data_IF_048026123929
#
_entry.id   IF_048026123929
#
_cell.length_a   1.000
_cell.length_b   1.000
_cell.length_c   1.000
_cell.angle_alpha   90.00
_cell.angle_beta   90.00
_cell.angle_gamma   90.00
#
_symmetry.space_group_name_H-M   'P 1'
#
loop_
_entity.id
_entity.type
_entity.pdbx_description
1 polymer ?
#
# COMPACT_ATOMS: atom_id res chain seq x y z
N UNK A 1 -16.61 -32.07 14.40
CA UNK A 1 -16.33 -31.55 12.70
C UNK A 1 -15.46 -30.30 12.99
N UNK A 2 -14.31 -29.80 13.40
CA UNK A 2 -13.47 -28.48 13.75
C UNK A 2 -13.18 -27.82 12.12
N UNK A 3 -13.69 -26.83 12.08
CA UNK A 3 -13.56 -26.46 10.78
C UNK A 3 -11.95 -25.46 11.20
N UNK A 4 -10.40 -26.20 10.73
CA UNK A 4 -9.40 -24.69 10.96
C UNK A 4 -9.05 -24.25 10.19
N UNK A 5 -9.23 -22.51 10.92
CA UNK A 5 -9.21 -21.30 9.66
C UNK A 5 -7.60 -21.38 9.51
N UNK A 6 -7.54 -20.67 8.01
CA UNK A 6 -5.49 -20.89 7.61
C UNK A 6 -4.98 -19.84 8.64
N UNK A 7 -3.63 -20.18 9.02
CA UNK A 7 -2.77 -19.56 10.30
C UNK A 7 -2.24 -18.28 9.28
N UNK A 8 -2.70 -16.91 9.65
CA UNK A 8 -2.06 -16.29 8.85
C UNK A 8 -0.39 -16.06 9.75
N UNK A 9 0.60 -15.76 8.32
CA UNK A 9 1.96 -15.98 9.09
C UNK A 9 2.65 -14.79 9.61
N UNK A 10 2.60 -14.89 11.03
CA UNK A 10 3.24 -13.79 11.61
C UNK A 10 4.85 -13.44 11.09
N UNK A 11 5.34 -12.89 10.03
CA UNK A 11 6.57 -12.74 9.58
C UNK A 11 7.29 -11.68 10.75
N UNK A 12 7.84 -11.78 11.85
CA UNK A 12 9.05 -10.48 12.47
C UNK A 12 10.11 -10.38 11.45
N UNK A 13 10.16 -9.21 10.83
CA UNK A 13 11.62 -8.24 10.86
C UNK A 13 12.66 -8.36 11.94
N UNK A 14 12.90 -9.66 12.16
CA UNK A 14 14.54 -9.06 13.70
C UNK A 14 15.92 -8.92 12.73
N UNK A 15 15.90 -7.49 12.57
CA UNK A 15 17.20 -7.28 12.76
C UNK A 15 17.72 -6.91 14.00
N UNK A 16 18.37 -8.12 14.90
CA UNK A 16 19.26 -7.90 16.06
C UNK A 16 20.72 -7.54 14.80
N UNK A 17 21.61 -7.29 16.13
CA UNK A 17 22.85 -6.72 15.44
C UNK A 17 23.73 -8.51 14.87
N UNK A 18 23.63 -9.27 15.26
CA UNK A 18 24.20 -10.75 15.44
C UNK A 18 24.62 -10.77 14.21
N UNK A 19 24.42 -10.33 12.88
CA UNK A 19 24.24 -10.49 11.74
C UNK A 19 25.77 -10.05 11.25
N UNK A 20 26.42 -9.08 12.33
CA UNK A 20 27.58 -8.74 12.13
C UNK A 20 28.89 -8.99 12.78
N UNK A 21 28.47 -9.91 13.64
CA UNK A 21 29.41 -10.63 14.04
C UNK A 21 29.69 -11.76 13.70
N UNK A 22 29.11 -12.13 12.68
CA UNK A 22 29.59 -13.69 11.83
C UNK A 22 30.52 -13.19 10.40
N UNK A 23 30.51 -12.26 10.44
CA UNK A 23 31.74 -11.42 9.13
C UNK A 23 33.36 -11.11 9.89
N UNK A 24 33.77 -12.13 11.03
CA UNK A 24 35.05 -11.48 11.34
C UNK A 24 35.94 -10.54 10.60
N UNK A 25 35.11 -9.13 10.90
CA UNK A 25 36.27 -7.65 10.83
C UNK A 25 36.33 -7.81 12.00
N UNK A 26 37.46 -7.51 12.60
CA UNK A 26 37.92 -6.97 13.44
C UNK A 26 38.11 -5.43 13.28
N UNK A 27 37.51 -5.38 14.92
CA UNK A 27 37.21 -3.50 14.81
C UNK A 27 38.94 -3.28 15.88
N UNK A 28 39.58 -2.24 15.49
CA UNK A 28 40.63 -1.69 16.00
C UNK A 28 40.53 -1.15 17.30
N UNK A 29 40.77 -1.88 17.95
CA UNK A 29 40.96 -1.56 20.00
C UNK A 29 42.01 -0.63 20.09
N UNK A 30 41.42 0.73 20.07
CA UNK A 30 42.14 1.70 20.57
C UNK A 30 42.98 1.56 22.14
N UNK A 31 43.66 1.24 22.47
CA UNK A 31 44.54 1.28 23.79
C UNK A 31 44.45 2.38 24.30
N UNK A 32 43.73 3.25 24.95
CA UNK A 32 44.12 4.20 25.67
C UNK A 32 44.97 3.75 26.73
N UNK A 33 46.11 4.69 26.98
CA UNK A 33 47.13 4.19 27.95
C UNK A 33 47.02 4.62 29.07
N UNK A 34 47.48 4.73 30.24
CA UNK A 34 46.87 5.25 31.12
C UNK A 34 47.29 6.45 31.62
N UNK A 35 46.25 6.58 32.28
CA UNK A 35 46.23 7.98 33.44
C UNK A 35 46.01 7.75 34.77
N UNK A 36 47.18 7.22 35.52
CA UNK A 36 47.61 6.27 37.41
C UNK A 36 47.12 7.55 37.97
N UNK A 37 45.97 7.68 38.58
CA UNK A 37 45.61 8.51 39.56
C UNK A 37 46.32 7.91 41.17
N UNK A 38 46.86 8.96 42.21
CA UNK A 38 47.56 8.64 43.13
C UNK A 38 46.47 8.20 44.32
N UNK A 39 46.89 6.89 44.96
CA UNK A 39 45.95 6.31 46.36
C UNK A 39 45.83 7.26 47.19
N UNK A 40 44.88 7.05 47.76
CA UNK A 40 44.62 7.51 49.30
C UNK A 40 44.22 6.22 49.92
N UNK A 41 45.02 5.66 50.63
CA UNK A 41 44.16 4.76 51.61
C UNK A 41 43.66 5.23 52.90
N UNK A 42 42.59 4.29 52.74
CA UNK A 42 42.15 4.75 54.08
C UNK A 42 40.46 3.61 54.40
N UNK A 43 41.40 2.30 55.61
CA UNK A 43 40.41 1.33 56.00
C UNK A 43 39.51 2.23 57.12
N UNK A 44 38.02 2.07 57.08
CA UNK A 44 37.63 2.29 58.19
C UNK A 44 36.10 1.47 57.89
N UNK A 45 35.86 0.16 58.20
CA UNK A 45 34.57 -0.48 58.47
C UNK A 45 33.39 0.27 59.10
N UNK A 46 32.29 -0.03 58.68
CA UNK A 46 31.25 0.36 59.29
C UNK A 46 30.05 -0.56 59.04
N UNK A 47 29.13 -0.73 59.49
CA UNK A 47 27.94 -2.14 59.91
C UNK A 47 27.05 -1.75 59.02
N UNK A 48 26.74 -3.20 59.04
CA UNK A 48 25.35 -3.69 58.20
C UNK A 48 24.00 -2.41 58.11
N UNK A 49 23.78 -2.25 56.60
CA UNK A 49 22.51 -1.44 56.60
C UNK A 49 21.51 -2.46 55.21
N UNK A 50 20.77 -2.47 55.68
CA UNK A 50 19.85 -3.89 54.97
C UNK A 50 19.48 -3.33 53.44
N UNK A 51 19.92 -4.43 52.69
CA UNK A 51 19.55 -4.61 51.36
C UNK A 51 18.51 -4.09 50.79
N UNK A 52 18.04 -2.94 50.49
CA UNK A 52 16.81 -2.74 49.34
C UNK A 52 17.13 -2.43 48.16
N UNK A 53 16.87 -4.18 47.88
CA UNK A 53 16.38 -4.31 46.26
C UNK A 53 15.35 -4.38 46.34
N UNK A 54 14.91 -3.36 45.59
CA UNK A 54 13.38 -2.70 45.06
C UNK A 54 14.20 -1.45 44.15
N UNK A 55 13.63 -2.17 42.59
CA UNK A 55 13.43 -1.11 41.72
C UNK A 55 14.54 -0.66 40.44
N UNK A 56 14.87 -1.46 39.91
CA UNK A 56 15.98 -0.90 38.88
C UNK A 56 14.83 0.12 37.88
N UNK A 57 13.63 0.15 37.92
CA UNK A 57 12.30 0.78 37.31
C UNK A 57 12.62 2.41 37.89
N UNK A 58 12.42 2.53 39.40
CA UNK A 58 12.01 3.86 40.01
C UNK A 58 13.35 5.00 39.88
N UNK A 59 14.83 4.57 39.64
CA UNK A 59 16.04 4.63 39.37
C UNK A 59 15.83 5.52 38.06
N UNK A 60 15.39 4.95 37.25
CA UNK A 60 15.48 4.83 35.54
C UNK A 60 14.47 6.41 35.38
N UNK A 61 13.02 6.21 36.87
CA UNK A 61 12.11 7.20 36.26
C UNK A 61 12.77 8.32 36.78
N UNK A 62 13.88 8.64 37.90
CA UNK A 62 14.34 9.25 38.91
C UNK A 62 15.65 10.30 37.73
N UNK A 63 15.82 9.02 37.36
CA UNK A 63 17.29 9.85 36.27
C UNK A 63 16.85 10.84 35.06
N UNK A 64 15.53 10.11 34.52
CA UNK A 64 14.55 10.97 33.54
C UNK A 64 14.24 11.53 33.65
N UNK A 65 13.70 12.20 35.34
CA UNK A 65 13.03 13.34 35.75
C UNK A 65 13.77 14.28 36.20
N UNK A 66 15.54 13.81 36.37
CA UNK A 66 16.56 15.06 36.87
C UNK A 66 17.05 15.43 35.16
N UNK A 67 17.01 14.91 34.22
CA UNK A 67 17.15 15.21 32.88
C UNK A 67 16.50 15.82 32.21
N UNK A 68 15.01 15.97 32.76
CA UNK A 68 14.06 16.66 31.96
C UNK A 68 13.77 18.13 32.84
N UNK A 69 14.15 17.83 34.24
CA UNK A 69 14.39 19.24 35.07
C UNK A 69 15.89 19.98 34.18
N UNK A 70 16.98 19.39 34.46
CA UNK A 70 17.91 20.47 33.69
C UNK A 70 17.92 20.80 32.48
N UNK A 71 17.06 20.22 31.64
CA UNK A 71 16.99 20.60 30.19
C UNK A 71 15.89 21.50 30.30
N UNK A 72 14.53 21.97 30.80
CA UNK A 72 13.92 22.60 31.01
C UNK A 72 14.57 23.89 32.01
N UNK A 73 15.76 23.79 32.79
CA UNK A 73 16.19 24.83 33.76
C UNK A 73 17.47 25.44 32.37
N UNK A 74 17.92 24.67 31.26
CA UNK A 74 18.77 25.38 30.37
C UNK A 74 18.06 26.00 29.49
N UNK A 75 16.80 25.68 29.23
CA UNK A 75 15.90 26.42 28.42
C UNK A 75 15.50 27.93 28.49
N UNK A 76 15.32 28.20 29.97
CA UNK A 76 15.11 29.17 30.64
C UNK A 76 16.35 30.18 30.59
N UNK A 77 17.43 29.81 30.76
CA UNK A 77 18.88 30.68 31.16
C UNK A 77 19.48 30.90 29.14
N UNK A 78 18.67 30.01 28.25
CA UNK A 78 19.93 30.26 27.12
C UNK A 78 18.74 30.36 25.91
N UNK A 79 18.37 31.94 26.10
CA UNK A 79 17.57 32.79 24.52
C UNK A 79 18.32 32.40 23.34
N UNK A 80 18.94 31.17 22.50
CA UNK A 80 19.07 30.97 21.51
C UNK A 80 19.37 29.91 21.18
N UNK A 81 19.39 30.05 19.97
CA UNK A 81 18.84 28.72 19.01
C UNK A 81 19.86 27.35 18.22
N UNK A 82 20.75 28.18 18.70
CA UNK A 82 22.15 27.47 18.66
C UNK A 82 22.32 26.50 19.50
N UNK A 83 21.75 26.58 21.18
CA UNK A 83 21.86 25.72 22.21
C UNK A 83 21.12 24.44 22.35
N UNK A 84 19.50 24.74 22.01
CA UNK A 84 18.51 24.14 21.79
C UNK A 84 18.76 22.80 20.87
N UNK A 85 19.37 23.18 19.90
CA UNK A 85 19.42 21.99 18.73
C UNK A 85 20.49 20.72 19.34
N UNK A 86 21.65 20.85 20.47
CA UNK A 86 22.33 20.61 21.10
C UNK A 86 21.75 19.89 22.13
N UNK A 87 21.89 20.40 22.91
CA UNK A 87 20.21 19.98 24.03
C UNK A 87 19.46 18.63 23.68
N UNK A 88 18.84 18.88 22.75
CA UNK A 88 17.65 17.97 22.22
C UNK A 88 18.49 16.54 21.82
N UNK A 89 19.74 16.68 20.90
CA UNK A 89 19.96 15.36 20.57
C UNK A 89 20.86 14.85 22.08
N UNK A 90 21.64 15.62 22.81
CA UNK A 90 22.13 15.26 24.03
C UNK A 90 20.97 14.12 24.73
N UNK A 91 19.83 15.10 24.85
CA UNK A 91 18.58 14.12 25.68
C UNK A 91 17.90 13.24 24.78
N UNK A 92 18.26 13.31 23.23
CA UNK A 92 17.41 11.88 22.99
C UNK A 92 18.31 10.47 23.27
N UNK A 93 19.77 11.34 22.60
CA UNK A 93 21.17 10.26 23.26
C UNK A 93 20.69 9.44 24.46
N UNK A 94 20.63 9.97 25.67
CA UNK A 94 20.24 9.91 26.84
C UNK A 94 19.47 8.75 26.75
N UNK A 95 18.02 9.21 26.25
CA UNK A 95 16.74 8.34 26.34
C UNK A 95 17.19 7.15 25.54
N UNK A 96 17.42 7.12 24.26
CA UNK A 96 18.01 6.11 23.56
C UNK A 96 18.91 4.40 24.12
N UNK A 97 20.18 5.70 25.01
CA UNK A 97 20.61 4.74 26.54
C UNK A 97 20.09 4.28 27.07
N UNK A 98 18.74 5.28 27.36
CA UNK A 98 17.87 4.50 28.50
C UNK A 98 17.13 3.41 27.85
N UNK A 99 17.02 2.67 26.89
CA UNK A 99 16.54 1.78 26.32
C UNK A 99 15.23 2.10 25.58
N UNK A 100 15.12 3.69 25.92
CA UNK A 100 13.66 4.23 24.78
C UNK A 100 14.07 4.44 23.22
N UNK A 101 15.12 3.63 22.48
CA UNK A 101 14.95 3.72 21.25
C UNK A 101 14.62 2.70 20.36
N UNK A 102 13.83 2.99 18.95
CA UNK A 102 13.65 2.12 18.35
C UNK A 102 14.53 0.40 17.99
N UNK A 103 13.87 -0.48 19.00
CA UNK A 103 14.81 -1.81 18.56
C UNK A 103 14.24 -3.17 17.85
N UNK A 104 13.09 -2.65 17.94
CA UNK A 104 12.33 -3.58 16.73
C UNK A 104 11.34 -3.30 15.88
N UNK A 105 10.93 -3.48 14.73
CA UNK A 105 9.95 -3.48 14.07
C UNK A 105 9.22 -4.52 13.77
N UNK A 106 7.62 -4.74 14.15
CA UNK A 106 7.15 -5.88 13.77
C UNK A 106 5.90 -5.25 12.84
N UNK A 107 5.77 -6.00 11.73
CA UNK A 107 4.76 -5.97 10.18
C UNK A 107 4.22 -6.99 10.66
N UNK A 108 2.64 -6.69 10.16
CA UNK A 108 1.57 -7.92 10.09
C UNK A 108 1.20 -7.65 9.49
N UNK A 109 0.34 -8.41 8.28
CA UNK A 109 -1.04 -7.84 7.04
C UNK A 109 0.26 -7.94 5.99
N UNK A 110 1.59 -7.74 5.68
CA UNK A 110 2.33 -7.82 4.48
C UNK A 110 1.82 -9.32 3.75
N UNK A 111 2.02 -9.19 2.36
CA UNK A 111 1.82 -10.24 1.23
C UNK A 111 2.59 -9.84 -0.05
N UNK A 112 2.16 -7.85 -0.28
CA UNK A 112 3.38 -7.88 -1.55
C UNK A 112 3.97 -6.81 -1.39
N UNK A 113 3.87 -5.99 -0.56
CA UNK A 113 4.94 -4.59 -0.28
C UNK A 113 6.22 -5.38 0.53
N UNK A 114 6.72 -4.70 -0.33
CA UNK A 114 8.72 -5.54 0.40
C UNK A 114 8.79 -4.69 1.72
N UNK A 115 9.26 -5.03 2.63
CA UNK A 115 10.29 -4.87 3.68
C UNK A 115 10.96 -3.69 3.70
N UNK A 116 11.59 -3.31 2.42
CA UNK A 116 12.80 -2.00 1.73
C UNK A 116 11.44 -0.82 1.83
N UNK A 117 10.44 -1.12 1.43
CA UNK A 117 9.65 -0.13 1.31
C UNK A 117 8.79 0.69 2.24
N UNK A 118 8.06 -0.37 3.07
CA UNK A 118 7.62 -0.53 4.38
C UNK A 118 8.20 0.52 5.38
N UNK A 119 9.71 -0.29 5.20
CA UNK A 119 11.04 0.30 6.25
C UNK A 119 11.28 1.87 6.02
N UNK A 120 11.00 2.47 4.68
CA UNK A 120 11.21 4.13 4.03
C UNK A 120 10.33 4.62 4.29
N UNK A 121 9.16 4.00 4.09
CA UNK A 121 7.58 5.03 4.21
C UNK A 121 7.26 4.98 5.80
N UNK A 122 7.87 4.06 6.61
CA UNK A 122 7.88 4.20 8.46
C UNK A 122 8.80 5.27 8.57
N UNK A 123 10.04 5.57 8.19
CA UNK A 123 10.83 6.66 8.37
C UNK A 123 11.52 6.33 9.79
N UNK A 124 11.38 4.97 10.20
CA UNK A 124 12.01 4.79 11.50
C UNK A 124 13.15 3.78 11.07
N UNK A 125 13.94 3.92 11.66
CA UNK A 125 14.89 2.13 11.57
C UNK A 125 15.53 2.01 13.26
N UNK A 126 16.38 1.35 13.53
CA UNK A 126 17.20 0.75 14.74
C UNK A 126 17.39 2.24 15.02
N UNK A 127 17.55 2.92 16.49
CA UNK A 127 18.05 3.54 16.86
C UNK A 127 17.60 4.81 17.09
N UNK A 128 15.94 4.89 16.21
CA UNK A 128 15.07 5.94 16.22
C UNK A 128 14.18 6.29 17.67
N UNK A 129 14.57 7.63 18.01
CA UNK A 129 14.07 8.17 19.10
C UNK A 129 12.20 7.46 19.05
N UNK A 130 12.18 6.37 20.00
CA UNK A 130 10.49 6.27 19.90
C UNK A 130 9.56 7.08 20.88
N UNK A 131 9.93 8.08 21.73
CA UNK A 131 8.83 8.88 22.51
C UNK A 131 8.81 9.75 21.35
N UNK A 132 9.38 10.65 20.62
CA UNK A 132 9.32 11.77 19.65
C UNK A 132 8.93 11.03 18.58
N UNK A 133 8.75 9.81 17.85
CA UNK A 133 8.20 9.15 16.79
C UNK A 133 7.26 9.61 16.32
N UNK A 134 6.50 10.24 15.63
CA UNK A 134 5.15 10.68 15.12
C UNK A 134 4.58 9.40 14.36
N UNK A 135 3.64 8.73 14.96
CA UNK A 135 2.54 7.46 14.40
C UNK A 135 1.89 7.93 13.47
N UNK A 136 1.21 9.07 13.22
CA UNK A 136 0.35 9.31 12.41
C UNK A 136 0.85 10.01 11.08
N UNK A 137 1.57 10.42 11.10
CA UNK A 137 2.31 11.04 9.85
C UNK A 137 3.29 9.70 9.19
N UNK A 138 3.78 8.73 10.24
CA UNK A 138 4.14 7.42 9.20
C UNK A 138 3.11 6.32 8.82
N UNK A 139 1.78 6.47 9.44
CA UNK A 139 0.73 5.63 8.81
C UNK A 139 0.47 6.78 7.83
N UNK A 140 0.13 8.10 7.45
CA UNK A 140 0.08 8.86 6.35
C UNK A 140 1.29 8.20 4.80
N UNK A 141 2.44 8.20 5.19
CA UNK A 141 3.37 7.71 4.56
C UNK A 141 3.33 6.29 4.51
N UNK A 142 2.81 5.01 5.34
CA UNK A 142 3.15 3.97 4.61
C UNK A 142 1.59 3.94 3.90
N UNK A 143 0.35 4.74 3.73
CA UNK A 143 -0.71 4.67 3.18
C UNK A 143 -0.65 5.02 2.03
N UNK A 144 0.38 6.03 1.20
CA UNK A 144 0.90 6.14 0.22
C UNK A 144 1.94 5.43 -0.63
N UNK A 145 2.34 4.10 0.21
CA UNK A 145 2.57 3.10 -0.57
C UNK A 145 1.84 2.39 -1.61
N UNK A 146 1.46 2.04 -2.60
CA UNK A 146 0.71 1.80 -3.47
C UNK A 146 -0.52 0.20 -3.17
N UNK A 147 0.36 -0.34 -2.88
CA UNK A 147 0.05 -1.49 -1.90
C UNK A 147 -0.66 -1.55 -1.06
N UNK A 148 -0.44 -0.79 -0.04
CA UNK A 148 -1.34 -0.33 1.32
C UNK A 148 -2.51 0.29 1.46
N UNK A 149 -3.54 -0.15 1.64
CA UNK A 149 -4.84 0.56 1.84
C UNK A 149 -5.08 1.65 2.72
N UNK A 150 -4.63 0.64 4.37
CA UNK A 150 -4.56 1.21 5.84
C UNK A 150 -3.73 0.87 6.11
N UNK A 151 -3.02 1.22 6.91
CA UNK A 151 -2.31 1.28 7.82
C UNK A 151 -2.56 1.47 9.11
N UNK A 152 -1.73 0.91 10.56
CA UNK A 152 -1.65 1.52 11.71
C UNK A 152 -0.43 1.03 12.54
N UNK A 153 -0.60 2.46 13.22
CA UNK A 153 1.18 2.56 13.65
C UNK A 153 1.30 2.17 14.99
N UNK A 154 1.74 1.72 15.71
CA UNK A 154 1.83 1.76 17.63
C UNK A 154 3.05 1.53 17.82
N UNK A 155 3.20 2.34 19.07
CA UNK A 155 4.55 2.57 19.83
C UNK A 155 3.81 1.62 20.74
N UNK A 156 4.80 0.43 21.13
CA UNK A 156 4.93 -0.50 22.13
C UNK A 156 6.34 -0.85 22.88
N UNK A 157 6.11 0.57 23.80
CA UNK A 157 6.80 0.72 24.74
C UNK A 157 7.99 -0.30 25.45
N UNK A 158 9.20 -0.66 25.91
CA UNK A 158 10.10 0.57 25.69
C UNK A 158 11.03 0.60 24.18
N UNK A 159 10.33 -0.12 23.64
CA UNK A 159 11.58 -0.24 22.19
C UNK A 159 11.37 -0.75 21.28
N UNK A 160 9.35 -1.01 20.78
CA UNK A 160 9.36 -1.90 19.69
C UNK A 160 8.24 -0.88 18.68
N UNK A 161 8.14 -0.98 17.63
CA UNK A 161 6.94 -0.10 16.67
C UNK A 161 6.60 -1.21 16.04
N UNK A 162 4.79 -1.66 16.60
CA UNK A 162 4.06 -2.37 15.48
C UNK A 162 3.15 -1.62 14.35
N UNK A 163 3.39 -1.96 13.39
CA UNK A 163 2.92 -1.53 12.15
C UNK A 163 2.03 -2.99 11.86
N UNK A 164 0.74 -2.46 11.64
CA UNK A 164 -0.43 -3.18 11.14
C UNK A 164 -0.66 -3.13 9.82
N UNK A 165 -0.74 -3.39 8.60
CA UNK A 165 -1.07 -2.66 7.06
C UNK A 165 -2.12 -3.93 6.66
N UNK A 166 -3.27 -3.17 5.93
CA UNK A 166 -3.64 -4.19 5.19
C UNK A 166 -3.32 -3.87 3.37
N UNK A 167 -3.66 -4.99 2.76
CA UNK A 167 -2.88 -4.71 1.25
C UNK A 167 -4.44 -4.50 0.80
N UNK A 168 -4.43 -3.55 -0.29
CA UNK A 168 -5.13 -3.64 -1.78
C UNK A 168 -5.21 -4.77 -2.03
N UNK A 169 -6.86 -4.97 -2.38
CA UNK A 169 -6.85 -6.20 -3.32
C UNK A 169 -6.83 -5.89 -5.18
N UNK A 170 -5.77 -6.73 -5.78
CA UNK A 170 -6.10 -6.82 -7.15
C UNK A 170 -7.94 -6.61 -7.65
N UNK A 171 -8.15 -5.85 -8.30
CA UNK A 171 -9.80 -6.25 -8.90
C UNK A 171 -9.59 -6.14 -10.17
N UNK A 172 -9.10 -5.08 -10.69
CA UNK A 172 -8.97 -5.21 -12.42
C UNK A 172 -7.79 -5.11 -13.00
N UNK A 173 -7.45 -4.87 -14.53
CA UNK A 173 -6.94 -4.12 -15.29
C UNK A 173 -7.13 -3.28 -16.00
N UNK A 174 -6.41 -2.46 -15.53
CA UNK A 174 -6.77 -0.54 -15.98
C UNK A 174 -6.12 -0.20 -16.93
N UNK A 175 -6.98 -0.26 -18.83
CA UNK A 175 -5.88 0.60 -19.17
C UNK A 175 -6.01 2.05 -19.56
N UNK A 176 -5.26 2.95 -19.75
CA UNK A 176 -5.31 4.54 -20.02
C UNK A 176 -4.23 4.92 -20.70
N UNK A 177 -4.15 5.87 -22.17
CA UNK A 177 -3.19 6.65 -22.80
C UNK A 177 -2.15 5.43 -22.87
N UNK A 178 -2.35 4.36 -23.37
CA UNK A 178 -1.44 3.40 -24.38
C UNK A 178 -0.63 2.53 -22.57
N UNK A 179 -0.83 2.68 -21.08
CA UNK A 179 -0.33 2.06 -20.07
C UNK A 179 -1.55 1.59 -19.57
N UNK A 180 -0.94 0.11 -18.78
CA UNK A 180 -1.75 -0.83 -18.29
C UNK A 180 -1.32 -0.42 -16.59
N UNK A 181 -2.28 -0.56 -15.89
CA UNK A 181 -2.28 -0.54 -14.76
C UNK A 181 -3.08 -2.23 -14.12
N UNK A 182 -2.79 -2.17 -12.70
CA UNK A 182 -3.92 -2.99 -11.77
C UNK A 182 -4.33 -2.07 -11.04
N UNK A 183 -5.75 -2.17 -10.51
CA UNK A 183 -6.54 -1.33 -9.46
C UNK A 183 -7.25 -1.92 -9.04
N UNK A 184 -7.63 -1.76 -7.30
CA UNK A 184 -8.79 -1.93 -6.57
C UNK A 184 -10.05 -1.86 -7.04
N UNK A 185 -10.77 -2.43 -5.49
CA UNK A 185 -12.16 -1.90 -6.21
C UNK A 185 -12.87 -0.26 -6.15
N UNK A 186 -11.82 0.02 -5.14
CA UNK A 186 -11.99 1.67 -5.18
C UNK A 186 -11.51 2.17 -6.29
N UNK A 187 -10.64 1.90 -7.60
CA UNK A 187 -10.16 2.36 -8.57
C UNK A 187 -8.56 2.83 -8.63
N UNK A 188 -8.34 2.92 -7.25
CA UNK A 188 -6.51 3.11 -6.82
C UNK A 188 -5.96 2.03 -7.65
N UNK A 189 -4.22 2.96 -8.13
CA UNK A 189 -3.87 2.29 -8.79
C UNK A 189 -2.87 1.56 -8.07
N UNK A 190 -2.70 -0.02 -7.81
CA UNK A 190 -1.91 -0.82 -6.98
C UNK A 190 -0.50 -0.72 -7.66
N UNK A 191 -0.41 -1.13 -8.78
CA UNK A 191 0.62 -1.23 -9.55
C UNK A 191 0.75 -1.13 -11.18
N UNK A 192 1.78 -1.00 -11.59
CA UNK A 192 1.80 -0.70 -13.21
C UNK A 192 1.74 -2.56 -13.43
N UNK A 193 0.88 -2.83 -14.35
CA UNK A 193 0.22 -4.44 -14.64
C UNK A 193 1.32 -4.28 -16.51
N UNK A 194 1.48 -5.77 -16.19
CA UNK A 194 2.32 -6.74 -17.03
C UNK A 194 1.10 -7.83 -17.36
N UNK A 195 -0.27 -7.71 -18.01
CA UNK A 195 -1.25 -8.20 -19.22
C UNK A 195 -1.43 -9.95 -18.34
N UNK A 196 -0.49 -10.00 -18.93
CA UNK A 196 -0.07 -12.14 -18.77
C UNK A 196 0.10 -12.56 -16.92
N UNK A 197 0.79 -11.22 -16.10
CA UNK A 197 0.41 -11.73 -14.98
C UNK A 197 -0.85 -11.99 -14.50
N UNK A 198 -1.89 -10.81 -14.51
CA UNK A 198 -2.85 -10.57 -14.28
C UNK A 198 -4.33 -10.61 -15.41
N UNK A 199 -4.00 -11.75 -16.07
CA UNK A 199 -4.89 -12.66 -17.13
C UNK A 199 -6.06 -12.98 -16.54
N UNK A 200 -6.34 -13.24 -15.27
CA UNK A 200 -7.66 -13.78 -14.25
C UNK A 200 -8.76 -12.56 -13.96
N UNK A 201 -7.92 -11.05 -14.04
CA UNK A 201 -8.61 -9.67 -14.00
C UNK A 201 -9.11 -9.31 -14.97
N UNK A 202 -11.10 -8.45 -14.84
CA UNK A 202 -11.18 -8.45 -15.98
C UNK A 202 -10.55 -6.99 -16.65
N UNK A 203 -10.45 -6.84 -17.88
CA UNK A 203 -9.96 -5.70 -18.50
C UNK A 203 -11.17 -4.42 -18.29
N UNK A 204 -10.65 -3.41 -18.20
CA UNK A 204 -10.99 -1.91 -18.46
C UNK A 204 -10.15 -0.82 -19.04
N UNK A 205 -11.22 -0.23 -20.06
CA UNK A 205 -10.28 0.37 -21.04
C UNK A 205 -11.28 1.95 -21.19
N UNK A 206 -10.25 2.68 -20.86
CA UNK A 206 -10.78 4.42 -21.37
C UNK A 206 -10.38 5.23 -19.73
N UNK A 207 -10.70 6.78 -19.92
CA UNK A 207 -10.67 7.55 -18.95
C UNK A 207 -11.28 7.16 -18.19
N UNK A 208 -11.41 7.64 -16.77
CA UNK A 208 -12.58 7.13 -15.39
C UNK A 208 -13.01 5.86 -15.10
N UNK A 209 -12.39 4.97 -16.17
CA UNK A 209 -12.83 3.21 -16.03
C UNK A 209 -12.06 2.25 -15.06
N UNK A 210 -10.94 2.97 -14.59
CA UNK A 210 -10.61 2.28 -13.00
C UNK A 210 -11.60 2.57 -11.89
N UNK A 211 -12.25 3.59 -11.73
CA UNK A 211 -13.04 4.68 -10.84
C UNK A 211 -14.33 3.52 -10.98
N UNK A 212 -15.02 3.72 -11.97
CA UNK A 212 -16.27 3.15 -12.16
C UNK A 212 -16.15 1.82 -12.59
N UNK A 213 -15.22 0.67 -12.28
CA UNK A 213 -15.22 -0.50 -12.75
C UNK A 213 -16.17 -1.34 -11.58
N UNK A 214 -16.14 -1.17 -10.91
CA UNK A 214 -16.54 -1.68 -9.63
C UNK A 214 -18.50 -1.69 -9.59
N UNK A 215 -18.33 -0.46 -10.37
CA UNK A 215 -20.20 -0.14 -10.48
C UNK A 215 -20.46 -1.08 -11.81
N UNK A 216 -19.46 -1.28 -12.38
CA UNK A 216 -20.23 -1.77 -13.71
C UNK A 216 -19.84 -3.10 -13.14
N UNK A 217 -19.16 -3.87 -12.68
CA UNK A 217 -19.23 -5.45 -12.35
C UNK A 217 -20.45 -5.47 -11.60
N UNK A 218 -20.66 -4.74 -10.49
CA UNK A 218 -21.72 -5.26 -9.71
C UNK A 218 -23.01 -5.36 -10.73
N UNK A 219 -23.18 -4.36 -11.81
CA UNK A 219 -24.58 -4.47 -12.23
C UNK A 219 -24.41 -5.59 -13.27
N UNK A 220 -23.04 -6.26 -13.66
CA UNK A 220 -23.24 -7.47 -14.83
C UNK A 220 -22.98 -8.52 -13.59
N UNK A 221 -23.21 -8.56 -12.39
CA UNK A 221 -22.97 -9.97 -11.91
C UNK A 221 -24.64 -11.18 -12.21
N UNK A 222 -25.83 -10.36 -12.28
CA UNK A 222 -26.83 -11.16 -12.41
C UNK A 222 -26.75 -11.41 -13.96
N UNK A 223 -25.70 -10.99 -15.06
CA UNK A 223 -25.98 -11.32 -16.45
C UNK A 223 -24.31 -12.57 -16.90
N UNK A 224 -24.49 -13.68 -15.72
CA UNK A 224 -23.25 -14.47 -16.46
C UNK A 224 -22.90 -14.69 -17.81
N UNK A 225 -24.07 -14.86 -18.53
CA UNK A 225 -23.93 -15.57 -19.38
C UNK A 225 -23.20 -14.05 -20.69
N UNK A 226 -23.07 -12.77 -20.32
CA UNK A 226 -22.54 -12.04 -21.10
C UNK A 226 -21.08 -11.64 -19.83
N UNK A 227 -20.81 -11.93 -19.11
CA UNK A 227 -19.66 -11.58 -17.94
C UNK A 227 -18.57 -12.35 -18.43
N UNK A 228 -19.32 -13.75 -18.40
CA UNK A 228 -18.00 -15.10 -19.43
C UNK A 228 -17.74 -14.86 -20.75
N UNK A 229 -18.52 -14.34 -21.27
CA UNK A 229 -17.76 -13.57 -23.01
C UNK A 229 -17.52 -12.52 -23.21
N UNK A 230 -16.82 -11.95 -21.94
CA UNK A 230 -16.82 -10.56 -21.53
C UNK A 230 -14.96 -10.37 -21.47
N UNK A 231 -14.15 -10.09 -22.62
CA UNK A 231 -12.88 -9.80 -22.56
C UNK A 231 -12.55 -8.08 -22.50
N UNK A 232 -13.02 -7.07 -22.13
CA UNK A 232 -12.69 -5.80 -21.93
C UNK A 232 -14.26 -5.04 -22.18
N UNK A 233 -14.64 -4.21 -21.05
CA UNK A 233 -14.96 -3.06 -21.05
C UNK A 233 -14.69 -1.55 -20.97
N UNK A 234 -15.24 -1.11 -22.09
CA UNK A 234 -14.36 0.44 -22.69
C UNK A 234 -15.63 1.51 -22.43
N UNK A 235 -14.60 1.89 -21.07
CA UNK A 235 -15.17 3.34 -21.18
C UNK A 235 -15.28 4.80 -21.77
N UNK A 236 -16.35 5.04 -23.00
CA UNK A 236 -16.38 5.93 -23.60
C UNK A 236 -16.95 7.26 -23.20
N UNK A 237 -16.29 8.34 -23.33
CA UNK A 237 -16.58 9.71 -23.09
C UNK A 237 -16.94 9.70 -21.78
N UNK A 238 -16.11 9.22 -20.70
CA UNK A 238 -16.27 8.94 -19.44
C UNK A 238 -17.51 8.90 -18.57
N UNK A 239 -18.68 8.37 -19.34
CA UNK A 239 -20.05 7.84 -19.14
C UNK A 239 -20.80 6.62 -19.35
N UNK A 240 -20.34 6.08 -20.89
CA UNK A 240 -21.16 4.95 -21.21
C UNK A 240 -20.08 4.00 -21.26
N UNK A 241 -20.88 2.95 -21.34
CA UNK A 241 -19.67 1.38 -21.41
C UNK A 241 -20.09 1.14 -22.60
N UNK A 242 -19.11 0.18 -23.48
CA UNK A 242 -19.24 -0.51 -24.26
C UNK A 242 -18.21 -2.33 -24.02
N UNK A 243 -18.98 -3.38 -23.80
CA UNK A 243 -18.35 -4.44 -23.48
C UNK A 243 -17.95 -4.94 -25.04
N UNK A 244 -16.96 -6.03 -24.73
CA UNK A 244 -16.06 -6.61 -25.73
C UNK A 244 -16.35 -8.14 -25.55
N UNK A 245 -16.64 -8.53 -26.35
CA UNK A 245 -17.38 -10.28 -26.07
C UNK A 245 -16.09 -11.07 -26.86
N UNK A 246 -15.70 -12.29 -26.36
CA UNK A 246 -14.97 -13.00 -26.82
C UNK A 246 -15.46 -13.57 -28.47
N UNK A 247 -16.79 -13.40 -28.61
CA UNK A 247 -17.29 -13.66 -30.27
C UNK A 247 -16.95 -12.51 -31.38
N UNK A 248 -16.07 -11.38 -30.33
CA UNK A 248 -15.72 -9.96 -31.56
C UNK A 248 -16.98 -9.37 -31.43
N UNK A 249 -17.96 -8.92 -30.80
CA UNK A 249 -19.07 -8.35 -30.86
C UNK A 249 -19.05 -7.09 -30.17
N UNK A 250 -18.86 -6.17 -30.17
CA UNK A 250 -19.12 -4.91 -29.09
C UNK A 250 -20.78 -4.77 -29.22
N UNK A 251 -20.90 -4.91 -27.69
CA UNK A 251 -22.05 -4.29 -27.15
C UNK A 251 -22.27 -3.15 -26.46
N UNK A 252 -22.82 -1.71 -27.04
CA UNK A 252 -23.19 -0.73 -26.44
C UNK A 252 -23.99 -0.36 -25.73
N UNK A 253 -24.05 -0.07 -24.25
CA UNK A 253 -24.82 0.09 -23.15
C UNK A 253 -25.20 1.67 -22.92
N UNK A 254 -26.18 1.97 -22.32
CA UNK A 254 -26.88 3.41 -22.11
C UNK A 254 -25.91 3.81 -21.18
N UNK A 255 -26.13 5.08 -20.59
CA UNK A 255 -25.79 5.86 -19.61
C UNK A 255 -26.30 5.68 -18.42
N UNK A 256 -27.70 5.13 -18.27
CA UNK A 256 -29.15 4.49 -17.26
C UNK A 256 -29.37 3.74 -17.98
N UNK A 257 -29.61 2.80 -16.85
CA UNK A 257 -30.83 1.65 -16.90
C UNK A 257 -30.09 0.25 -17.79
N UNK A 258 -28.15 0.34 -17.43
CA UNK A 258 -27.66 -0.73 -18.48
C UNK A 258 -28.17 -1.81 -17.29
N UNK A 259 -28.99 -1.94 -16.80
CA UNK A 259 -29.38 -3.30 -16.09
C UNK A 259 -30.64 -4.11 -17.01
N UNK A 260 -31.44 -3.22 -17.25
CA UNK A 260 -33.01 -3.47 -18.18
C UNK A 260 -32.44 -3.81 -19.45
N UNK A 261 -31.36 -2.93 -19.68
CA UNK A 261 -30.78 -2.66 -21.47
C UNK A 261 -30.17 -4.78 -21.54
N UNK A 262 -29.71 -4.97 -20.64
CA UNK A 262 -28.80 -6.50 -20.33
C UNK A 262 -29.93 -7.09 -20.30
N UNK A 263 -30.67 -7.32 -19.84
CA UNK A 263 -32.09 -8.12 -19.74
C UNK A 263 -32.71 -7.93 -21.06
N UNK A 264 -32.81 -7.16 -21.70
CA UNK A 264 -33.40 -6.85 -23.36
C UNK A 264 -32.32 -7.75 -24.12
N UNK A 265 -31.05 -7.69 -23.70
CA UNK A 265 -29.95 -8.60 -24.92
C UNK A 265 -30.01 -9.85 -24.70
N UNK A 266 -29.77 -10.77 -23.07
CA UNK A 266 -30.65 -11.76 -22.73
C UNK A 266 -31.72 -13.03 -23.41
N UNK A 267 -32.28 -12.01 -23.65
CA UNK A 267 -33.92 -11.85 -23.95
C UNK A 267 -33.99 -12.40 -25.71
N UNK A 268 -33.29 -11.60 -25.97
CA UNK A 268 -32.95 -11.24 -28.30
C UNK A 268 -32.28 -12.74 -27.78
N UNK A 269 -30.89 -12.58 -27.71
CA UNK A 269 -29.91 -13.79 -27.35
C UNK A 269 -30.44 -15.23 -27.34
N UNK A 270 -31.53 -15.51 -25.93
CA UNK A 270 -32.33 -16.40 -25.78
C UNK A 270 -33.24 -16.62 -26.80
N UNK A 271 -34.32 -15.72 -27.46
CA UNK A 271 -34.96 -16.04 -28.56
C UNK A 271 -34.67 -16.25 -29.73
N UNK A 272 -33.80 -15.90 -30.32
CA UNK A 272 -32.89 -15.70 -31.29
C UNK A 272 -31.32 -15.78 -32.07
N UNK A 273 -31.13 -16.29 -31.08
CA UNK A 273 -29.00 -16.79 -30.58
C UNK A 273 -28.46 -15.56 -31.38
N UNK A 274 -28.58 -14.15 -30.69
CA UNK A 274 -28.83 -12.88 -31.44
C UNK A 274 -26.86 -12.79 -31.53
N UNK A 275 -26.44 -13.32 -30.34
CA UNK A 275 -24.63 -12.63 -30.06
C UNK A 275 -23.77 -14.51 -31.06
N UNK A 276 -24.53 -15.41 -31.56
CA UNK A 276 -24.34 -16.79 -31.89
C UNK A 276 -24.05 -15.86 -33.81
N UNK A 277 -25.11 -14.87 -33.77
CA UNK A 277 -24.91 -14.54 -35.26
C UNK A 277 -23.25 -13.57 -35.89
N UNK A 278 -23.35 -13.66 -37.17
CA UNK A 278 -22.28 -12.62 -37.78
C UNK A 278 -22.16 -11.15 -37.84
N UNK A 279 -22.60 -10.46 -36.75
CA UNK A 279 -22.83 -9.32 -35.86
C UNK A 279 -21.30 -8.86 -35.40
N UNK A 280 -21.23 -7.55 -35.74
CA UNK A 280 -19.88 -6.67 -35.03
C UNK A 280 -20.17 -6.00 -34.21
N UNK A 281 -21.33 -5.27 -33.70
CA UNK A 281 -22.19 -4.57 -32.64
C UNK A 281 -23.65 -5.00 -32.60
N UNK A 282 -24.01 -4.96 -31.21
CA UNK A 282 -25.25 -4.28 -30.79
C UNK A 282 -25.25 -3.22 -29.79
N UNK A 283 -26.35 -2.02 -30.46
CA UNK A 283 -26.71 -1.14 -29.75
C UNK A 283 -27.92 -0.98 -28.63
N UNK A 284 -27.63 -1.02 -27.58
CA UNK A 284 -28.65 -0.39 -26.42
C UNK A 284 -28.45 0.44 -26.07
N UNK A 285 -28.11 1.55 -26.48
CA UNK A 285 -27.82 2.95 -26.01
C UNK A 285 -29.52 3.44 -25.95
N UNK A 286 -30.37 3.21 -26.76
CA UNK A 286 -31.64 3.71 -26.53
C UNK A 286 -32.57 2.34 -26.30
N UNK A 287 -33.64 3.31 -25.48
CA UNK A 287 -34.52 2.20 -24.66
C UNK A 287 -35.35 1.81 -25.43
N UNK A 288 -36.11 2.01 -26.28
CA UNK A 288 -36.99 1.95 -27.19
C UNK A 288 -36.97 1.01 -28.39
N UNK A 289 -35.43 1.16 -28.82
CA UNK A 289 -34.82 -0.24 -29.88
C UNK A 289 -33.92 -0.70 -29.67
N UNK A 290 -33.44 -1.49 -30.03
CA UNK A 290 -32.15 -2.38 -30.23
C UNK A 290 -31.74 -2.43 -31.90
N UNK A 291 -30.32 -1.61 -32.26
CA UNK A 291 -30.22 -1.81 -33.61
C UNK A 291 -28.69 -2.55 -33.11
N UNK A 292 -28.32 -3.45 -34.65
CA UNK A 292 -27.64 -4.36 -34.67
C UNK A 292 -26.61 -3.99 -35.82
N UNK A 293 -25.48 -3.85 -36.07
CA UNK A 293 -24.36 -3.82 -37.12
C UNK A 293 -24.07 -5.42 -37.27
N UNK A 294 -24.25 -5.61 -38.66
CA UNK A 294 -24.06 -6.84 -39.34
C UNK A 294 -22.73 -7.11 -39.67
N UNK A 295 -21.69 -7.60 -39.39
CA UNK A 295 -20.58 -7.55 -39.82
C UNK A 295 -20.01 -7.84 -41.28
N UNK A 296 -19.26 -6.75 -42.13
CA UNK A 296 -19.11 -7.02 -43.13
C UNK A 296 -17.83 -8.03 -43.58
N UNK A 297 -18.44 -8.56 -44.40
CA UNK A 297 -17.79 -9.40 -45.18
C UNK A 297 -16.14 -9.13 -45.30
N UNK A 298 -15.64 -8.26 -45.98
CA UNK A 298 -14.28 -7.50 -46.16
C UNK A 298 -13.54 -7.89 -44.53
N UNK A 299 -14.11 -7.74 -43.04
CA UNK A 299 -13.41 -7.42 -42.17
C UNK A 299 -12.56 -9.02 -41.53
N UNK A 300 -13.88 -10.09 -42.43
CA UNK A 300 -13.58 -11.44 -42.45
C UNK A 300 -12.55 -12.06 -43.03
N UNK A 301 -11.89 -10.77 -44.00
CA UNK A 301 -10.34 -11.44 -44.56
C UNK A 301 -9.37 -10.53 -44.38
N UNK A 302 -9.09 -9.94 -43.83
CA UNK A 302 -8.16 -9.41 -42.86
C UNK A 302 -7.56 -10.27 -41.46
N UNK A 303 -6.26 -10.93 -41.83
CA UNK A 303 -5.80 -11.93 -40.52
C UNK A 303 -5.95 -10.97 -39.18
N UNK A 304 -5.86 -11.73 -38.37
CA UNK A 304 -6.08 -11.35 -36.97
C UNK A 304 -4.27 -10.50 -36.54
N UNK A 305 -4.42 -9.19 -36.81
CA UNK A 305 -2.83 -8.64 -36.85
C UNK A 305 -2.95 -8.47 -35.39
N UNK A 306 -2.66 -9.52 -34.32
CA UNK A 306 -2.62 -9.79 -33.07
C UNK A 306 -2.45 -8.45 -32.46
N UNK A 307 -2.88 -8.00 -31.65
CA UNK A 307 -2.63 -7.75 -30.00
C UNK A 307 -2.55 -6.07 -30.59
N UNK A 308 -2.92 -4.90 -31.49
CA UNK A 308 -3.31 -3.79 -30.70
C UNK A 308 -4.53 -3.25 -31.05
N UNK A 309 -4.81 -2.91 -29.24
CA UNK A 309 -6.24 -2.31 -28.81
C UNK A 309 -6.09 -1.04 -29.77
N UNK A 310 -7.28 -0.96 -30.36
CA UNK A 310 -7.41 0.65 -31.39
C UNK A 310 -7.21 1.46 -30.18
N UNK A 311 -6.06 2.64 -30.97
CA UNK A 311 -6.01 4.17 -30.10
C UNK A 311 -7.20 4.71 -29.82
N UNK A 312 -7.26 5.30 -28.92
CA UNK A 312 -8.55 6.27 -28.31
C UNK A 312 -8.21 7.23 -29.09
N UNK A 313 -9.25 7.88 -29.97
CA UNK A 313 -8.61 9.00 -31.07
C UNK A 313 -8.47 10.17 -29.44
N UNK A 314 -7.38 11.24 -29.39
CA UNK A 314 -7.45 12.28 -28.72
C UNK A 314 -8.19 13.32 -29.08
N UNK A 315 -9.17 14.15 -28.99
CA UNK A 315 -9.90 15.03 -29.65
C UNK A 315 -8.78 16.38 -29.27
N UNK A 316 -7.61 16.64 -29.94
CA UNK A 316 -7.14 17.59 -29.50
C UNK A 316 -8.02 19.10 -30.03
N UNK A 317 -9.01 19.55 -29.22
CA UNK A 317 -9.02 20.84 -28.97
C UNK A 317 -8.30 21.80 -29.84
N UNK A 318 -7.37 22.07 -30.81
CA UNK A 318 -7.44 23.61 -31.20
C UNK A 318 -8.30 24.45 -30.91
N UNK A 319 -7.73 25.20 -29.44
CA UNK A 319 -8.00 26.91 -29.33
C UNK A 319 -7.05 27.79 -30.82
N UNK A 320 -7.76 27.95 -31.25
CA UNK A 320 -7.88 29.20 -31.76
C UNK A 320 -7.42 30.56 -31.21
N UNK A 321 -6.72 31.24 -30.73
CA UNK A 321 -6.64 32.35 -30.82
C UNK A 321 -7.06 33.30 -31.78
#
# INVERSE_FOLDING_TARGET
>A
MQSVGPNRGRRQIVRTNDALLARGIAVPQRRFAGLSLPGFGGKKRAPGGAALDRGGGAWRVVVVLLVAGAAGYGFWISGEEGLYGQTKRGLEALTIAAGFGVKRITVEGQQHTTDAELTRALGAGPGSFMLAFDTDAAKERLEQVPWVKHAQVMRLLPSTLQVVIEERIPFAVWQSQGKTYVVDVEGAVIAPAVREAYASLPLVVGEGAGKNAADLFETLKPFDSVTKQMVAALRVGDRRWTLKLSSGVDVMLPDDGVADALKTLITLDRDRSLLQREIAAVDLRLADRVSVRIRDKAELTMPDSGSALPDVPTSSTKRNT
#
